data_IF_905256080201
#
_entry.id   IF_905256080201
#
_cell.length_a   1.000
_cell.length_b   1.000
_cell.length_c   1.000
_cell.angle_alpha   90.00
_cell.angle_beta   90.00
_cell.angle_gamma   90.00
#
_symmetry.space_group_name_H-M   'P 1'
#
loop_
_entity.id
_entity.type
_entity.pdbx_description
1 polymer ?
#
# COMPACT_ATOMS: atom_id res chain seq x y z
N UNK A 1 32.09 -67.96 -38.35
CA UNK A 1 31.10 -67.75 -38.37
C UNK A 1 30.10 -67.02 -38.03
N UNK A 2 30.08 -67.45 -36.61
CA UNK A 2 29.68 -66.70 -35.54
C UNK A 2 29.73 -64.87 -35.48
N UNK A 3 30.77 -64.93 -35.75
CA UNK A 3 30.98 -63.00 -35.67
C UNK A 3 30.41 -62.73 -36.61
N UNK A 4 30.39 -63.27 -37.75
CA UNK A 4 29.72 -62.40 -39.06
C UNK A 4 28.45 -62.41 -38.98
N UNK A 5 27.36 -63.00 -38.14
CA UNK A 5 26.34 -63.33 -37.84
C UNK A 5 25.79 -62.22 -36.67
N UNK A 6 26.83 -62.26 -35.72
CA UNK A 6 26.91 -61.06 -34.69
C UNK A 6 27.00 -59.71 -35.66
N UNK A 7 28.29 -59.19 -36.12
CA UNK A 7 28.26 -58.02 -37.08
C UNK A 7 26.86 -57.70 -37.40
N UNK A 8 26.18 -58.43 -38.26
CA UNK A 8 24.86 -58.59 -38.83
C UNK A 8 23.67 -58.29 -38.19
N UNK A 9 23.89 -58.87 -37.23
CA UNK A 9 22.55 -58.35 -35.94
C UNK A 9 22.50 -56.53 -35.40
N UNK A 10 24.38 -56.51 -34.86
CA UNK A 10 24.59 -55.15 -34.68
C UNK A 10 24.25 -54.30 -35.75
N UNK A 11 24.52 -54.60 -37.22
CA UNK A 11 24.19 -53.70 -38.10
C UNK A 11 22.89 -53.31 -38.60
N UNK A 12 21.82 -54.24 -38.43
CA UNK A 12 20.59 -54.71 -38.42
C UNK A 12 19.60 -53.83 -37.61
N UNK A 13 19.88 -53.57 -36.16
CA UNK A 13 19.79 -53.33 -35.11
C UNK A 13 19.97 -51.43 -34.92
N UNK A 14 21.52 -51.09 -35.54
CA UNK A 14 21.92 -49.80 -35.85
C UNK A 14 20.71 -49.15 -37.03
N UNK A 15 20.28 -49.80 -38.49
CA UNK A 15 19.89 -49.03 -39.27
C UNK A 15 18.40 -49.04 -38.32
N UNK A 16 17.71 -49.73 -37.88
CA UNK A 16 16.77 -49.99 -37.02
C UNK A 16 16.22 -48.77 -36.41
N UNK A 17 17.34 -48.71 -35.72
CA UNK A 17 17.10 -47.36 -34.65
C UNK A 17 17.41 -46.11 -35.05
N UNK A 18 18.48 -45.93 -36.66
CA UNK A 18 18.25 -44.87 -37.19
C UNK A 18 17.11 -44.57 -38.06
N UNK A 19 16.37 -45.37 -38.50
CA UNK A 19 15.48 -45.90 -39.29
C UNK A 19 13.92 -45.06 -38.45
N UNK A 20 13.94 -45.38 -37.30
CA UNK A 20 12.85 -45.28 -36.59
C UNK A 20 12.87 -44.01 -35.67
N UNK A 21 14.04 -42.99 -34.91
CA UNK A 21 14.66 -41.71 -34.62
C UNK A 21 14.42 -41.03 -35.86
N UNK A 22 14.24 -41.27 -37.16
CA UNK A 22 13.92 -40.09 -37.99
C UNK A 22 12.48 -39.93 -38.17
N UNK A 23 11.68 -41.03 -37.73
CA UNK A 23 10.21 -40.74 -38.27
C UNK A 23 9.65 -40.11 -36.66
N UNK A 24 10.37 -39.70 -35.85
CA UNK A 24 9.79 -39.53 -34.38
C UNK A 24 9.60 -38.12 -34.47
N UNK A 25 8.33 -37.69 -33.59
CA UNK A 25 7.50 -36.67 -34.01
C UNK A 25 7.44 -35.70 -32.58
N UNK A 26 8.21 -36.57 -31.40
CA UNK A 26 7.62 -35.65 -30.11
C UNK A 26 8.73 -36.31 -28.67
N UNK A 27 9.01 -35.99 -27.71
CA UNK A 27 9.86 -36.00 -27.01
C UNK A 27 9.43 -36.99 -26.33
N UNK A 28 8.09 -37.46 -26.34
CA UNK A 28 7.15 -38.81 -25.81
C UNK A 28 7.46 -39.85 -26.25
N UNK A 29 7.56 -39.89 -27.36
CA UNK A 29 7.72 -40.72 -28.31
C UNK A 29 9.28 -41.13 -28.25
N UNK A 30 9.97 -40.62 -28.14
CA UNK A 30 11.53 -40.67 -27.96
C UNK A 30 11.90 -41.16 -27.12
N UNK A 31 11.33 -40.67 -25.80
CA UNK A 31 11.64 -41.34 -24.63
C UNK A 31 11.01 -43.04 -24.32
N UNK A 32 9.51 -43.20 -24.74
CA UNK A 32 9.50 -44.47 -24.79
C UNK A 32 10.29 -45.53 -25.70
N UNK A 33 10.83 -45.08 -26.80
CA UNK A 33 11.55 -45.79 -27.89
C UNK A 33 13.17 -45.75 -26.86
N UNK A 34 13.52 -44.67 -26.58
CA UNK A 34 14.84 -45.02 -25.79
C UNK A 34 14.69 -46.00 -24.46
N UNK A 35 13.82 -46.06 -23.95
CA UNK A 35 13.35 -47.27 -22.98
C UNK A 35 13.03 -48.70 -23.49
N UNK A 36 12.81 -48.85 -24.53
CA UNK A 36 12.70 -49.71 -25.26
C UNK A 36 13.90 -50.72 -25.74
N UNK A 37 14.99 -49.66 -26.49
CA UNK A 37 16.14 -49.90 -27.00
C UNK A 37 17.29 -49.83 -26.09
N UNK A 38 17.30 -48.88 -24.93
CA UNK A 38 18.52 -48.75 -24.18
C UNK A 38 18.15 -48.82 -22.79
N UNK A 39 17.19 -48.02 -21.99
CA UNK A 39 17.38 -47.72 -20.13
C UNK A 39 16.48 -49.04 -19.87
N UNK A 40 15.27 -49.44 -20.50
CA UNK A 40 14.80 -50.29 -20.36
C UNK A 40 15.02 -51.78 -19.43
N UNK A 41 14.59 -52.27 -18.47
CA UNK A 41 15.13 -53.89 -18.21
C UNK A 41 14.90 -54.76 -18.55
N UNK A 42 14.29 -54.92 -19.62
CA UNK A 42 14.13 -55.72 -21.18
C UNK A 42 14.16 -54.78 -22.18
N UNK A 43 15.28 -53.82 -22.21
CA UNK A 43 16.22 -53.27 -23.48
C UNK A 43 16.59 -54.01 -24.43
N UNK A 44 16.40 -53.78 -25.95
CA UNK A 44 16.87 -54.92 -26.78
C UNK A 44 18.16 -55.15 -26.25
N UNK A 45 19.21 -54.00 -25.90
CA UNK A 45 20.69 -53.87 -25.96
C UNK A 45 20.99 -54.35 -24.24
N UNK A 46 20.03 -54.54 -23.29
CA UNK A 46 20.30 -55.39 -22.31
C UNK A 46 20.10 -57.11 -22.48
N UNK A 47 19.12 -57.44 -23.77
CA UNK A 47 18.90 -58.47 -23.85
C UNK A 47 19.90 -59.38 -24.74
N UNK A 48 20.90 -58.64 -25.34
CA UNK A 48 22.18 -58.97 -25.94
C UNK A 48 23.23 -58.96 -25.11
N UNK A 49 23.37 -58.18 -24.09
CA UNK A 49 24.06 -58.51 -22.72
C UNK A 49 24.05 -60.04 -21.91
N UNK A 50 22.65 -59.83 -21.91
CA UNK A 50 22.51 -61.17 -21.68
C UNK A 50 22.89 -62.90 -22.18
N UNK A 51 22.79 -62.86 -23.42
CA UNK A 51 23.16 -63.58 -24.62
C UNK A 51 24.70 -63.47 -24.49
N UNK A 52 25.08 -62.91 -24.05
CA UNK A 52 27.10 -62.76 -23.83
C UNK A 52 26.98 -63.93 -22.65
N UNK A 53 26.37 -64.14 -21.53
CA UNK A 53 26.80 -65.31 -20.26
C UNK A 53 26.55 -66.64 -21.04
N UNK A 54 26.40 -66.52 -22.23
CA UNK A 54 25.79 -68.24 -22.90
C UNK A 54 26.97 -68.69 -23.68
N UNK A 55 27.94 -67.73 -24.42
CA UNK A 55 29.20 -68.01 -25.04
C UNK A 55 30.29 -68.59 -24.22
N UNK A 56 30.86 -68.92 -25.30
CA UNK A 56 32.45 -69.58 -24.47
C UNK A 56 33.07 -68.21 -24.05
N UNK A 57 34.06 -68.76 -22.96
CA UNK A 57 34.85 -67.98 -22.64
C UNK A 57 36.05 -66.66 -23.39
N UNK A 58 36.40 -66.85 -24.20
CA UNK A 58 37.39 -66.89 -25.63
C UNK A 58 36.69 -65.72 -26.56
N UNK A 59 34.70 -66.06 -26.36
CA UNK A 59 34.15 -65.19 -27.76
C UNK A 59 33.81 -63.85 -26.53
N UNK A 60 33.44 -63.69 -25.29
CA UNK A 60 32.94 -63.11 -24.47
C UNK A 60 33.21 -61.71 -24.45
N UNK A 61 34.93 -61.46 -24.47
CA UNK A 61 35.12 -60.25 -24.82
C UNK A 61 35.25 -59.71 -26.15
N UNK A 62 35.64 -60.10 -27.47
CA UNK A 62 34.97 -59.21 -28.60
C UNK A 62 33.70 -58.92 -28.59
N UNK A 63 32.45 -59.84 -27.98
CA UNK A 63 31.28 -60.09 -28.27
C UNK A 63 30.96 -58.45 -27.12
N UNK A 64 30.99 -59.01 -25.75
CA UNK A 64 30.78 -57.20 -25.15
C UNK A 64 31.52 -55.77 -25.35
N UNK A 65 33.01 -55.88 -26.13
CA UNK A 65 33.47 -55.01 -26.39
C UNK A 65 32.47 -54.36 -27.60
N UNK A 66 32.09 -55.27 -29.11
CA UNK A 66 30.99 -54.84 -29.87
C UNK A 66 29.94 -54.73 -29.73
N UNK A 67 29.00 -54.83 -28.55
CA UNK A 67 27.44 -54.34 -27.70
C UNK A 67 28.07 -53.32 -27.23
N UNK A 68 29.01 -53.05 -26.19
CA UNK A 68 29.33 -51.72 -25.54
C UNK A 68 29.42 -50.73 -26.85
N UNK A 69 30.04 -50.71 -27.89
CA UNK A 69 30.10 -49.90 -28.80
C UNK A 69 28.80 -49.49 -29.33
N UNK A 70 27.72 -50.91 -29.61
CA UNK A 70 26.59 -50.08 -29.68
C UNK A 70 25.93 -49.40 -28.68
N UNK A 71 26.18 -49.80 -27.68
CA UNK A 71 25.41 -49.17 -26.52
C UNK A 71 25.89 -47.53 -26.39
N UNK A 72 27.17 -47.30 -26.80
CA UNK A 72 27.68 -46.19 -26.77
C UNK A 72 27.11 -45.34 -27.92
N UNK A 73 27.32 -45.71 -29.39
CA UNK A 73 26.56 -44.97 -29.84
C UNK A 73 24.88 -44.91 -30.21
N UNK A 74 24.30 -45.67 -29.60
CA UNK A 74 23.03 -45.51 -29.27
C UNK A 74 22.28 -44.12 -28.60
N UNK A 75 23.89 -44.26 -27.33
CA UNK A 75 23.56 -43.38 -26.26
C UNK A 75 23.33 -41.69 -26.83
N UNK A 76 24.41 -41.78 -27.63
CA UNK A 76 24.87 -40.56 -28.50
C UNK A 76 23.87 -39.89 -29.41
N UNK A 77 23.34 -41.10 -30.25
CA UNK A 77 21.99 -40.78 -30.96
C UNK A 77 21.03 -40.10 -30.32
N UNK A 78 20.74 -40.76 -29.39
CA UNK A 78 19.68 -40.65 -28.39
C UNK A 78 19.59 -39.07 -28.03
N UNK A 79 21.04 -38.56 -27.27
CA UNK A 79 21.47 -37.53 -26.49
C UNK A 79 20.76 -36.21 -27.61
N UNK A 80 21.81 -36.74 -28.88
CA UNK A 80 21.44 -35.59 -30.25
C UNK A 80 19.97 -35.43 -30.55
N UNK A 81 19.17 -36.73 -30.56
CA UNK A 81 18.39 -36.53 -30.99
C UNK A 81 16.79 -35.61 -29.69
N UNK A 82 17.22 -36.20 -28.40
CA UNK A 82 16.86 -34.92 -27.26
C UNK A 82 16.95 -33.59 -27.64
N UNK A 83 17.80 -33.29 -27.96
CA UNK A 83 18.68 -32.01 -28.28
C UNK A 83 17.91 -31.43 -29.14
N UNK A 84 17.63 -31.83 -30.67
CA UNK A 84 17.01 -31.53 -31.57
C UNK A 84 15.71 -31.51 -31.13
N UNK A 85 14.77 -32.29 -30.73
CA UNK A 85 13.16 -32.49 -30.26
C UNK A 85 13.13 -31.33 -29.18
N UNK A 86 13.97 -30.72 -28.53
CA UNK A 86 13.69 -30.02 -27.00
C UNK A 86 13.85 -28.07 -27.78
N UNK A 87 15.08 -28.09 -28.88
CA UNK A 87 15.24 -26.94 -29.92
C UNK A 87 13.16 -26.82 -30.74
N UNK A 88 13.04 -27.91 -30.95
CA UNK A 88 11.98 -27.70 -32.19
C UNK A 88 10.67 -27.73 -31.27
N UNK A 89 10.67 -27.84 -30.37
CA UNK A 89 9.32 -27.74 -29.19
C UNK A 89 9.54 -26.80 -28.31
N UNK A 90 10.80 -25.85 -28.25
CA UNK A 90 11.22 -25.01 -27.87
C UNK A 90 10.47 -23.22 -29.03
N UNK A 91 10.96 -23.87 -30.11
CA UNK A 91 10.76 -23.15 -31.57
C UNK A 91 9.06 -23.30 -31.46
N UNK A 92 8.88 -24.16 -31.51
CA UNK A 92 7.03 -24.77 -31.92
C UNK A 92 6.11 -23.69 -30.72
N UNK A 93 6.52 -23.49 -29.12
CA UNK A 93 6.47 -22.97 -28.25
C UNK A 93 6.18 -21.44 -28.59
N UNK A 94 7.35 -20.76 -29.24
CA UNK A 94 7.76 -19.52 -29.48
C UNK A 94 7.07 -18.91 -30.13
N UNK A 95 6.53 -19.74 -31.09
CA UNK A 95 5.68 -19.46 -32.67
C UNK A 95 4.51 -19.16 -32.08
N UNK A 96 4.09 -20.09 -31.21
CA UNK A 96 2.68 -20.28 -30.68
C UNK A 96 2.29 -19.37 -29.44
N UNK A 97 3.56 -18.88 -28.68
CA UNK A 97 3.53 -18.08 -27.67
C UNK A 97 3.91 -16.36 -28.04
N UNK A 98 3.78 -16.09 -29.21
CA UNK A 98 4.57 -15.21 -29.73
C UNK A 98 2.95 -13.63 -29.56
N UNK A 99 3.48 -12.96 -28.97
CA UNK A 99 2.49 -11.55 -28.57
C UNK A 99 2.57 -10.62 -29.86
N UNK A 100 1.96 -10.40 -30.25
CA UNK A 100 1.66 -9.20 -30.99
C UNK A 100 1.83 -7.80 -30.30
N UNK A 101 3.25 -7.56 -30.27
CA UNK A 101 3.99 -5.91 -29.92
C UNK A 101 3.49 -4.79 -30.48
N UNK A 102 2.79 -4.69 -31.29
CA UNK A 102 2.25 -3.68 -32.23
C UNK A 102 1.02 -3.51 -31.99
N UNK A 103 0.12 -4.19 -31.41
CA UNK A 103 -1.49 -3.94 -30.65
C UNK A 103 -1.01 -2.79 -29.38
N UNK A 104 -1.59 -1.49 -29.55
CA UNK A 104 -1.29 -0.64 -28.94
C UNK A 104 -1.70 -1.08 -27.20
N UNK A 105 -1.01 -1.13 -26.00
CA UNK A 105 -1.55 -1.40 -25.05
C UNK A 105 -2.54 -0.53 -24.26
N UNK A 106 -3.72 -0.87 -24.12
CA UNK A 106 -5.00 -0.24 -23.52
C UNK A 106 -3.98 0.96 -22.22
N UNK A 107 -4.46 2.17 -22.52
CA UNK A 107 -3.92 3.08 -21.42
C UNK A 107 -4.89 2.47 -20.05
N UNK A 108 -3.84 2.53 -19.14
CA UNK A 108 -4.28 1.89 -17.97
C UNK A 108 -5.28 3.22 -17.45
N UNK A 109 -6.87 3.09 -17.03
CA UNK A 109 -7.54 4.22 -16.68
C UNK A 109 -6.74 4.81 -15.25
N UNK A 110 -6.95 5.74 -15.23
CA UNK A 110 -6.18 6.57 -14.09
C UNK A 110 -7.38 7.11 -13.32
N UNK A 111 -7.39 6.13 -12.01
CA UNK A 111 -8.48 6.77 -11.13
C UNK A 111 -8.01 8.29 -10.63
N UNK A 112 -9.20 9.13 -10.07
CA UNK A 112 -9.23 10.07 -9.75
C UNK A 112 -9.23 10.08 -8.24
N UNK A 113 -8.78 10.99 -7.51
CA UNK A 113 -8.59 11.05 -5.94
C UNK A 113 -10.10 11.03 -5.54
N UNK A 114 -10.40 10.88 -4.24
CA UNK A 114 -11.72 10.90 -3.70
C UNK A 114 -11.63 12.54 -3.23
N UNK A 115 -12.74 13.11 -3.53
CA UNK A 115 -12.88 14.54 -3.12
C UNK A 115 -12.86 14.92 -1.65
N UNK A 116 -13.00 14.09 -0.98
CA UNK A 116 -12.64 14.67 0.56
C UNK A 116 -10.38 14.45 0.41
N UNK A 117 -10.05 13.64 -0.32
CA UNK A 117 -8.57 13.66 -0.15
C UNK A 117 -8.12 14.74 -0.96
N UNK A 118 -8.64 14.87 -2.20
CA UNK A 118 -8.63 16.50 -2.65
C UNK A 118 -8.71 17.82 -1.94
N UNK A 119 -9.40 17.81 -0.77
CA UNK A 119 -10.04 19.02 -0.26
C UNK A 119 -9.19 18.99 1.19
N UNK A 120 -8.60 17.86 1.43
CA UNK A 120 -7.97 17.57 2.23
C UNK A 120 -5.88 17.92 1.83
N UNK A 121 -5.80 17.88 0.44
CA UNK A 121 -4.89 17.92 0.26
C UNK A 121 -4.30 19.63 0.04
N UNK A 122 -5.16 20.05 -0.86
CA UNK A 122 -5.45 21.43 -1.05
C UNK A 122 -5.11 22.26 0.50
N UNK A 123 -6.12 21.62 1.92
CA UNK A 123 -5.78 22.42 3.01
C UNK A 123 -4.26 22.48 3.17
N UNK A 124 -3.68 21.13 3.58
CA UNK A 124 -2.09 21.43 3.25
C UNK A 124 -1.09 22.11 2.88
N UNK A 125 -1.45 21.90 1.68
CA UNK A 125 -0.84 23.04 0.54
C UNK A 125 -1.12 24.27 1.23
N UNK A 126 -2.12 24.89 1.53
CA UNK A 126 -2.41 26.33 1.84
C UNK A 126 -1.83 26.54 3.11
N UNK A 127 -1.64 25.58 4.44
CA UNK A 127 -1.17 25.90 5.91
C UNK A 127 0.43 25.90 5.39
N UNK A 128 0.77 24.69 4.72
CA UNK A 128 1.87 24.40 4.51
C UNK A 128 3.21 25.65 3.79
N UNK A 129 1.98 26.23 3.17
CA UNK A 129 2.43 28.04 2.30
C UNK A 129 2.48 28.60 3.05
N UNK A 130 1.89 28.49 4.07
CA UNK A 130 1.72 29.79 5.57
C UNK A 130 2.77 29.20 6.80
N UNK A 131 4.10 28.01 6.29
CA UNK A 131 4.92 27.99 7.21
C UNK A 131 4.70 26.72 8.20
N UNK A 132 3.53 26.01 8.05
CA UNK A 132 2.52 24.89 9.08
C UNK A 132 3.40 23.55 8.80
N UNK A 133 4.41 23.32 10.05
CA UNK A 133 4.35 21.53 9.24
C UNK A 133 3.15 20.41 9.93
N UNK A 134 3.51 19.68 9.27
CA UNK A 134 2.34 18.58 8.76
C UNK A 134 2.56 17.57 9.95
N UNK A 135 1.67 17.18 11.23
CA UNK A 135 1.51 16.39 12.22
C UNK A 135 0.95 15.09 11.58
N UNK A 136 1.20 14.00 11.16
CA UNK A 136 0.26 12.88 11.71
C UNK A 136 -0.18 12.20 13.00
N UNK A 137 -0.68 11.78 13.56
CA UNK A 137 -0.95 11.05 14.74
C UNK A 137 -1.71 10.40 14.53
N UNK A 138 -1.43 9.49 15.62
CA UNK A 138 -1.69 7.97 15.64
C UNK A 138 -3.48 7.70 15.31
N UNK A 139 -4.12 7.31 14.69
CA UNK A 139 -6.05 6.79 15.16
C UNK A 139 -6.12 5.89 16.27
N UNK A 140 -5.19 5.40 17.15
CA UNK A 140 -5.44 4.82 18.69
C UNK A 140 -4.84 5.43 18.93
N UNK A 141 -5.26 6.07 19.70
CA UNK A 141 -5.09 6.71 21.59
C UNK A 141 -5.11 5.91 22.70
N UNK A 142 -3.96 6.90 23.45
CA UNK A 142 -4.40 6.66 25.18
C UNK A 142 -5.46 7.56 25.52
N UNK A 143 -6.47 6.97 26.43
CA UNK A 143 -7.43 8.16 27.28
C UNK A 143 -6.44 9.55 27.74
N UNK A 144 -5.20 9.60 27.80
CA UNK A 144 -4.20 10.25 28.21
C UNK A 144 -4.76 11.38 27.65
N UNK A 145 -3.77 11.02 26.18
CA UNK A 145 -3.51 11.94 25.29
C UNK A 145 -4.97 12.45 24.63
N UNK A 146 -6.30 11.61 24.81
CA UNK A 146 -7.26 12.40 23.74
C UNK A 146 -8.39 12.99 24.67
N UNK A 147 -8.31 13.21 25.79
CA UNK A 147 -9.02 13.47 27.03
C UNK A 147 -8.29 14.05 28.07
N UNK A 148 -7.23 13.49 29.30
CA UNK A 148 -6.69 14.36 30.14
C UNK A 148 -6.07 15.40 29.94
N UNK A 149 -4.83 14.74 28.97
CA UNK A 149 -3.67 15.93 28.46
C UNK A 149 -4.49 16.87 28.06
N UNK A 150 -5.70 16.80 27.29
CA UNK A 150 -6.52 17.99 27.04
C UNK A 150 -7.58 18.77 27.76
N UNK A 151 -7.14 18.50 29.60
CA UNK A 151 -8.25 19.39 30.53
C UNK A 151 -9.16 18.80 30.34
N UNK A 152 -9.63 17.49 30.26
CA UNK A 152 -10.96 16.75 29.94
C UNK A 152 -10.49 15.42 30.98
N UNK A 153 -10.62 15.66 32.65
CA UNK A 153 -10.45 14.49 33.68
C UNK A 153 -11.57 13.90 33.62
N UNK A 154 -11.26 12.28 33.81
CA UNK A 154 -12.82 11.25 34.25
C UNK A 154 -13.75 12.00 34.76
N UNK A 155 -14.22 12.83 35.52
CA UNK A 155 -15.50 13.54 36.27
C UNK A 155 -15.67 14.25 35.14
N UNK A 156 -15.30 15.18 33.87
CA UNK A 156 -15.48 15.81 33.33
C UNK A 156 -16.87 15.90 32.78
N UNK A 157 -18.18 16.34 32.62
CA UNK A 157 -18.89 16.44 31.78
C UNK A 157 -19.01 16.15 30.41
N UNK A 158 -17.90 16.47 29.52
CA UNK A 158 -17.42 16.70 28.15
C UNK A 158 -17.43 15.55 27.59
N UNK A 159 -16.61 14.47 28.68
CA UNK A 159 -16.47 13.27 28.58
C UNK A 159 -17.89 12.39 28.25
N UNK A 160 -19.06 12.19 28.85
CA UNK A 160 -20.16 12.04 28.31
C UNK A 160 -21.15 12.42 27.00
N UNK A 161 -20.18 13.86 26.91
CA UNK A 161 -21.12 14.30 25.89
C UNK A 161 -20.43 13.22 24.57
N UNK A 162 -19.29 13.07 24.36
CA UNK A 162 -18.83 12.64 23.46
C UNK A 162 -18.62 10.79 23.59
N UNK A 163 -19.45 10.29 22.33
CA UNK A 163 -19.87 8.63 22.44
C UNK A 163 -18.29 8.55 21.60
N UNK A 164 -17.49 7.49 22.51
CA UNK A 164 -16.19 6.98 22.12
C UNK A 164 -15.70 5.77 22.16
N UNK A 165 -14.99 5.02 20.67
CA UNK A 165 -15.02 3.78 20.39
C UNK A 165 -13.92 3.30 21.19
N UNK A 166 -13.77 2.53 22.30
CA UNK A 166 -12.56 2.18 22.94
C UNK A 166 -12.52 1.14 22.47
N UNK A 167 -11.12 0.61 22.80
CA UNK A 167 -10.68 -0.75 22.69
C UNK A 167 -10.68 -1.40 23.82
N UNK A 168 -9.82 -0.96 24.86
CA UNK A 168 -9.71 -1.21 26.06
C UNK A 168 -10.00 -0.18 27.24
N UNK A 169 -10.14 -0.43 28.57
CA UNK A 169 -9.99 0.96 29.59
C UNK A 169 -8.59 2.02 29.43
N UNK A 170 -7.52 1.68 28.67
CA UNK A 170 -6.76 2.53 28.37
C UNK A 170 -6.49 3.09 26.75
N UNK A 171 -6.63 2.61 25.90
CA UNK A 171 -7.24 2.30 24.34
C UNK A 171 -8.33 2.67 23.93
N UNK A 172 -8.00 3.78 23.08
CA UNK A 172 -9.74 4.38 22.67
C UNK A 172 -8.99 4.30 20.80
N UNK A 173 -10.04 4.53 20.03
CA UNK A 173 -9.75 5.51 18.51
C UNK A 173 -9.96 7.16 18.74
N UNK A 174 -9.50 7.96 18.43
CA UNK A 174 -9.16 9.34 18.97
C UNK A 174 -10.49 9.51 18.30
N UNK A 175 -11.04 10.57 19.33
CA UNK A 175 -12.40 11.13 19.00
C UNK A 175 -11.96 13.08 18.05
N UNK A 176 -10.49 13.39 18.30
CA UNK A 176 -9.99 14.72 17.37
C UNK A 176 -8.57 14.27 17.70
N UNK A 177 -8.33 15.37 16.78
CA UNK A 177 -6.79 15.28 16.37
C UNK A 177 -6.16 16.20 17.23
N UNK A 178 -6.92 16.76 18.04
CA UNK A 178 -5.89 17.32 19.44
C UNK A 178 -4.80 16.78 20.16
N UNK A 179 -4.70 15.38 20.38
CA UNK A 179 -3.90 14.53 20.80
C UNK A 179 -2.54 14.79 19.88
N UNK A 180 -2.39 15.27 19.12
CA UNK A 180 -1.13 15.34 17.73
C UNK A 180 -0.36 16.73 18.30
N UNK A 181 -1.10 17.75 19.45
CA UNK A 181 -0.33 19.07 19.57
C UNK A 181 -0.39 18.64 21.08
N UNK A 182 0.21 17.65 21.98
CA UNK A 182 0.41 17.05 23.01
C UNK A 182 1.44 16.14 22.62
N UNK A 183 1.60 15.36 21.68
CA UNK A 183 2.54 15.18 21.10
C UNK A 183 3.88 15.80 20.64
N UNK A 184 3.47 16.45 20.17
CA UNK A 184 4.55 17.62 19.89
C UNK A 184 4.96 18.45 20.54
N UNK A 185 4.33 18.99 21.63
CA UNK A 185 4.84 20.06 22.97
C UNK A 185 5.51 19.30 23.59
N UNK A 186 5.03 18.07 23.85
CA UNK A 186 6.12 17.45 24.82
C UNK A 186 8.00 16.73 24.14
N UNK A 187 7.94 17.50 22.82
CA UNK A 187 8.99 17.10 21.98
C UNK A 187 9.71 18.14 21.07
N UNK A 188 9.01 19.37 21.02
CA UNK A 188 9.36 20.62 20.35
C UNK A 188 9.42 21.83 21.69
N UNK A 189 9.85 22.57 21.74
CA UNK A 189 9.99 23.78 22.25
C UNK A 189 9.27 24.87 21.25
N UNK A 190 8.89 26.12 22.03
CA UNK A 190 8.36 27.44 20.86
C UNK A 190 9.39 27.57 20.12
N UNK A 191 9.23 28.51 19.31
CA UNK A 191 8.02 28.09 18.03
C UNK A 191 7.27 26.78 17.79
N UNK A 192 6.26 26.69 17.89
CA UNK A 192 5.53 25.71 17.51
C UNK A 192 4.58 26.20 16.50
N UNK A 193 4.42 25.17 14.80
CA UNK A 193 3.22 26.01 13.70
C UNK A 193 3.62 24.69 13.38
N UNK A 194 2.37 23.79 13.56
CA UNK A 194 1.67 22.24 12.95
C UNK A 194 0.25 22.20 12.27
N UNK A 195 -0.13 21.40 11.62
CA UNK A 195 -1.27 20.97 11.22
C UNK A 195 -1.14 19.55 11.47
N UNK A 196 -2.54 19.06 11.95
CA UNK A 196 -2.41 17.43 12.13
C UNK A 196 -3.89 17.19 11.38
N UNK A 197 -3.59 16.84 10.44
CA UNK A 197 -4.97 16.58 9.47
C UNK A 197 -4.90 14.75 10.24
N UNK A 198 -6.54 14.53 10.33
CA UNK A 198 -6.32 12.98 9.99
C UNK A 198 -8.04 12.55 10.40
N UNK A 199 -8.28 11.01 10.57
CA UNK A 199 -9.28 10.90 11.06
C UNK A 199 -9.90 10.92 11.76
N UNK A 200 -10.95 10.76 12.40
CA UNK A 200 -11.00 10.92 13.70
C UNK A 200 -13.06 9.70 14.00
N UNK A 201 -12.91 9.07 15.05
CA UNK A 201 -14.24 8.32 15.41
C UNK A 201 -15.24 9.04 16.62
N UNK A 202 -16.08 8.77 16.08
CA UNK A 202 -17.09 8.73 17.11
C UNK A 202 -18.36 7.79 16.96
N UNK A 203 -19.19 7.18 18.17
CA UNK A 203 -19.92 6.78 18.36
C UNK A 203 -21.03 6.91 18.03
N UNK A 204 -21.44 7.97 17.19
CA UNK A 204 -22.50 8.57 17.07
C UNK A 204 -23.73 7.32 15.90
N UNK A 205 -24.61 7.15 16.30
CA UNK A 205 -26.20 6.69 15.52
C UNK A 205 -27.08 7.10 14.96
N UNK A 206 -26.56 8.20 13.92
CA UNK A 206 -27.70 8.96 13.63
C UNK A 206 -28.03 9.07 12.09
N UNK A 207 -28.97 9.66 11.31
CA UNK A 207 -28.51 9.31 9.88
C UNK A 207 -28.27 10.39 9.24
N UNK A 208 -27.14 11.05 9.88
CA UNK A 208 -26.81 12.78 9.54
C UNK A 208 -25.58 12.59 10.14
N UNK A 209 -24.59 11.96 11.02
CA UNK A 209 -23.74 11.83 11.11
C UNK A 209 -22.60 10.14 10.83
N UNK A 210 -21.90 10.56 10.12
CA UNK A 210 -20.38 9.52 10.13
C UNK A 210 -19.85 9.06 11.34
N UNK A 211 -19.93 8.00 11.55
CA UNK A 211 -19.16 7.04 12.80
C UNK A 211 -17.15 7.58 12.69
N UNK A 212 -17.46 7.84 11.28
CA UNK A 212 -15.51 8.25 10.94
C UNK A 212 -15.74 9.34 10.08
N UNK A 213 -15.08 10.27 10.50
CA UNK A 213 -14.56 11.78 9.74
C UNK A 213 -13.62 12.40 9.31
N UNK A 214 -13.36 13.33 8.81
CA UNK A 214 -11.71 14.10 8.69
C UNK A 214 -12.20 15.25 9.65
N UNK A 215 -11.10 15.33 10.29
CA UNK A 215 -10.74 16.36 10.98
C UNK A 215 -9.03 17.10 10.59
N UNK A 216 -8.92 18.61 10.38
CA UNK A 216 -7.79 19.06 10.51
C UNK A 216 -7.62 20.44 12.08
N UNK A 217 -6.46 20.39 12.54
CA UNK A 217 -6.51 21.25 13.26
C UNK A 217 -4.94 22.00 13.30
N UNK A 218 -5.06 23.39 13.56
CA UNK A 218 -3.87 23.80 13.70
C UNK A 218 -3.29 24.40 14.82
N UNK A 219 -2.14 24.46 15.31
CA UNK A 219 -1.53 24.94 16.19
C UNK A 219 -0.58 25.73 16.21
N UNK A 220 -0.68 27.33 16.80
CA UNK A 220 0.59 27.84 16.98
C UNK A 220 0.93 28.96 18.29
N UNK A 221 2.16 28.21 18.72
CA UNK A 221 2.74 28.49 20.14
C UNK A 221 3.97 29.84 19.59
N UNK A 222 3.44 30.70 19.91
CA UNK A 222 4.78 32.04 19.73
C UNK A 222 4.38 32.58 20.76
N UNK A 223 5.78 33.83 20.45
CA UNK A 223 5.40 34.75 21.80
C UNK A 223 4.47 36.18 20.90
N UNK A 224 3.65 36.92 21.85
CA UNK A 224 3.21 38.05 21.47
C UNK A 224 2.24 37.91 20.22
N UNK A 225 1.30 36.54 20.49
CA UNK A 225 0.28 35.89 18.96
C UNK A 225 -1.17 37.05 19.75
N UNK A 226 -1.89 37.41 19.12
CA UNK A 226 -3.02 37.51 19.05
C UNK A 226 -4.24 37.34 18.77
N UNK A 227 -5.63 37.36 19.36
CA UNK A 227 -6.42 37.33 18.47
C UNK A 227 -6.76 37.87 16.43
N UNK A 228 -6.21 38.86 16.73
CA UNK A 228 -5.74 39.86 15.84
C UNK A 228 -5.02 38.83 14.29
N UNK A 229 -3.72 38.00 15.02
CA UNK A 229 -2.87 37.12 13.97
C UNK A 229 -3.85 36.03 13.78
N UNK A 230 -5.21 35.09 14.59
CA UNK A 230 -5.69 34.37 14.25
C UNK A 230 -6.70 34.62 13.23
N UNK A 231 -7.10 35.43 13.36
CA UNK A 231 -8.31 36.21 12.36
C UNK A 231 -7.56 36.53 10.86
N UNK A 232 -6.38 37.01 10.44
CA UNK A 232 -5.44 37.39 10.20
C UNK A 232 -5.53 35.99 9.20
N UNK A 233 -4.92 35.46 9.56
CA UNK A 233 -4.39 33.73 9.33
C UNK A 233 -5.58 33.11 8.87
N UNK A 234 -6.71 33.25 9.57
CA UNK A 234 -8.19 32.59 8.96
C UNK A 234 -8.63 33.57 7.72
N UNK A 235 -8.51 34.50 7.38
CA UNK A 235 -9.03 35.32 6.58
C UNK A 235 -8.15 35.20 5.53
N UNK A 236 -6.95 35.18 5.46
CA UNK A 236 -6.39 34.38 4.28
C UNK A 236 -6.12 33.09 3.81
N UNK A 237 -6.72 32.64 5.12
CA UNK A 237 -7.06 30.59 4.78
C UNK A 237 -8.50 30.52 3.99
N UNK A 238 -9.78 31.55 4.31
CA UNK A 238 -10.93 31.20 3.41
C UNK A 238 -10.50 32.18 2.69
N UNK A 239 -10.01 32.95 1.77
CA UNK A 239 -9.52 33.87 0.61
C UNK A 239 -9.08 32.66 -0.13
N UNK A 240 -8.29 31.85 0.60
CA UNK A 240 -7.22 30.71 -0.65
C UNK A 240 -8.50 29.76 -1.16
N UNK A 241 -9.58 29.17 0.09
CA UNK A 241 -10.52 28.21 -0.17
C UNK A 241 -11.18 28.21 -1.23
N UNK A 242 -12.28 29.81 -0.46
CA UNK A 242 -13.34 30.00 -1.35
C UNK A 242 -13.44 31.09 -2.09
N UNK A 243 -12.11 31.78 -2.54
CA UNK A 243 -12.19 33.31 -3.15
C UNK A 243 -11.98 34.73 -2.88
N UNK A 244 -11.08 34.96 -3.18
CA UNK A 244 -11.29 36.80 -3.08
C UNK A 244 -12.51 37.32 -2.78
N UNK A 245 -12.77 38.05 -1.45
CA UNK A 245 -14.20 38.98 -1.08
C UNK A 245 -15.23 38.25 -0.14
N UNK A 246 -14.57 36.70 -0.27
CA UNK A 246 -15.17 36.09 1.00
C UNK A 246 -14.17 36.82 3.05
N UNK A 247 -15.32 37.06 3.60
CA UNK A 247 -14.33 37.66 5.02
C UNK A 247 -15.02 36.49 5.95
N UNK A 248 -14.55 36.70 7.50
CA UNK A 248 -14.39 36.24 8.32
C UNK A 248 -15.22 36.74 9.27
N UNK A 249 -15.99 36.44 9.98
CA UNK A 249 -17.02 37.05 11.10
C UNK A 249 -16.31 35.88 12.59
N UNK A 250 -16.02 36.57 13.79
CA UNK A 250 -15.63 35.66 15.12
C UNK A 250 -16.88 36.23 15.96
N UNK A 251 -17.45 34.80 16.18
CA UNK A 251 -19.04 34.76 17.32
C UNK A 251 -18.16 34.56 18.83
N UNK A 252 -18.46 34.75 19.97
CA UNK A 252 -17.75 34.19 20.84
C UNK A 252 -18.77 33.25 21.41
N UNK A 253 -18.15 31.99 22.00
CA UNK A 253 -18.57 30.59 21.84
C UNK A 253 -17.77 30.31 23.00
N UNK A 254 -18.38 28.71 23.98
CA UNK A 254 -17.65 28.24 24.75
C UNK A 254 -17.61 26.74 24.52
N UNK A 255 -15.90 26.79 24.52
CA UNK A 255 -15.69 24.81 25.05
C UNK A 255 -14.90 24.88 26.45
N UNK A 256 -15.12 23.36 26.36
CA UNK A 256 -14.71 23.08 28.09
C UNK A 256 -13.44 23.09 28.13
N UNK A 257 -12.34 23.32 27.07
CA UNK A 257 -11.06 23.06 27.36
C UNK A 257 -10.02 24.07 26.77
N UNK A 258 -10.95 25.14 26.15
CA UNK A 258 -10.73 26.70 25.83
C UNK A 258 -11.23 27.95 26.28
N UNK A 259 -10.59 29.31 26.51
CA UNK A 259 -11.01 30.05 26.65
C UNK A 259 -10.28 31.21 26.47
N UNK A 260 -10.46 32.80 25.98
CA UNK A 260 -11.39 32.69 24.97
C UNK A 260 -11.90 31.57 24.10
N UNK A 261 -12.83 31.56 23.62
CA UNK A 261 -13.37 31.05 22.81
C UNK A 261 -14.49 31.51 21.90
N UNK A 262 -14.02 30.97 20.07
CA UNK A 262 -14.71 31.84 19.66
C UNK A 262 -15.38 30.38 18.45
N UNK A 263 -16.38 30.99 17.56
CA UNK A 263 -16.94 30.56 16.35
C UNK A 263 -16.07 31.03 15.32
N UNK A 264 -16.05 30.43 13.98
CA UNK A 264 -15.66 31.32 12.61
C UNK A 264 -16.90 31.32 11.89
N UNK A 265 -17.55 32.16 11.69
CA UNK A 265 -18.27 31.95 10.29
C UNK A 265 -17.89 32.96 9.02
N UNK A 266 -17.77 32.26 8.06
CA UNK A 266 -17.26 32.81 6.76
C UNK A 266 -18.57 33.43 6.00
N UNK A 267 -18.91 34.84 5.16
CA UNK A 267 -19.48 34.91 4.25
C UNK A 267 -19.94 34.07 3.20
N UNK A 268 -21.39 34.24 3.20
CA UNK A 268 -21.72 32.74 2.17
C UNK A 268 -21.05 33.21 0.41
N UNK A 269 -20.31 32.21 0.32
CA UNK A 269 -19.45 32.25 -1.07
C UNK A 269 -20.68 32.27 -2.15
N UNK A 270 -21.80 31.64 -1.91
CA UNK A 270 -22.71 31.59 -3.20
C UNK A 270 -23.20 33.07 -3.68
N UNK A 271 -23.91 33.91 -2.49
CA UNK A 271 -24.88 35.10 -2.36
C UNK A 271 -24.16 36.20 -1.96
N UNK A 272 -22.55 36.23 -1.85
CA UNK A 272 -22.12 37.30 -1.38
C UNK A 272 -22.69 37.71 0.06
N UNK A 273 -22.95 37.03 0.91
CA UNK A 273 -23.70 37.57 2.11
C UNK A 273 -24.99 38.09 2.23
N UNK A 274 -25.92 37.92 1.16
CA UNK A 274 -27.02 38.69 0.81
C UNK A 274 -28.50 37.45 1.72
N UNK A 275 -27.85 36.48 1.40
CA UNK A 275 -29.17 34.55 2.14
C UNK A 275 -29.29 34.21 0.75
N UNK A 276 -29.09 32.71 0.90
CA UNK A 276 -29.94 32.15 -0.06
C UNK A 276 -30.23 30.64 0.65
N UNK A 277 -30.50 29.96 -0.11
CA UNK A 277 -30.90 28.10 0.30
C UNK A 277 -29.96 27.83 0.86
N UNK A 278 -28.35 28.04 0.80
CA UNK A 278 -27.35 27.00 1.35
C UNK A 278 -26.89 28.14 2.47
N UNK A 279 -26.90 29.29 2.70
CA UNK A 279 -26.71 29.82 4.02
C UNK A 279 -27.97 29.72 4.87
N UNK A 280 -29.29 29.54 4.57
CA UNK A 280 -30.39 29.70 5.49
C UNK A 280 -30.91 30.78 5.36
N UNK A 281 -30.72 31.98 4.57
CA UNK A 281 -31.04 32.88 4.80
C UNK A 281 -29.96 34.06 5.54
N UNK A 282 -28.75 33.65 6.15
CA UNK A 282 -28.36 34.23 7.25
C UNK A 282 -27.33 35.47 6.92
N UNK A 283 -26.96 34.32 5.35
CA UNK A 283 -25.64 35.19 4.49
C UNK A 283 -24.33 34.97 4.87
N UNK A 284 -24.09 33.91 6.13
CA UNK A 284 -23.15 33.34 6.39
C UNK A 284 -23.12 31.76 7.12
N UNK A 285 -21.96 31.00 6.82
CA UNK A 285 -21.48 29.98 7.09
C UNK A 285 -20.90 29.78 8.26
N UNK A 286 -21.03 28.62 8.78
CA UNK A 286 -20.45 28.33 9.98
C UNK A 286 -19.58 26.96 9.26
N UNK A 287 -18.04 27.09 9.19
CA UNK A 287 -16.73 26.52 8.83
C UNK A 287 -15.83 26.03 9.56
N UNK A 288 -15.98 26.57 10.97
CA UNK A 288 -14.75 26.39 12.32
C UNK A 288 -15.21 26.84 13.23
N UNK A 289 -14.26 25.80 14.27
CA UNK A 289 -14.70 26.20 16.04
C UNK A 289 -12.93 26.74 16.38
N UNK A 290 -12.82 27.53 15.73
CA UNK A 290 -11.43 27.87 16.37
C UNK A 290 -11.34 28.17 18.04
N UNK A 291 -10.64 27.65 18.87
CA UNK A 291 -10.16 27.98 20.15
C UNK A 291 -8.99 28.67 20.57
N UNK A 292 -9.48 30.14 21.27
CA UNK A 292 -8.22 30.69 21.76
C UNK A 292 -7.54 30.48 23.38
N UNK A 293 -6.85 29.51 23.21
CA UNK A 293 -6.57 28.91 24.92
C UNK A 293 -5.37 29.69 25.66
N UNK A 294 -5.99 30.78 26.04
CA UNK A 294 -4.60 30.76 26.91
C UNK A 294 -4.61 30.47 28.63
N UNK A 295 -3.62 30.15 28.16
CA UNK A 295 -2.57 29.19 29.56
C UNK A 295 -3.54 27.85 30.47
N UNK A 296 -4.78 27.42 30.35
CA UNK A 296 -5.26 26.34 31.27
C UNK A 296 -4.49 24.95 30.34
N UNK A 297 -4.85 24.86 29.60
CA UNK A 297 -3.91 23.44 28.50
C UNK A 297 -2.44 23.68 29.16
N UNK A 298 -1.63 24.90 28.60
CA UNK A 298 0.37 24.37 28.81
C UNK A 298 0.21 24.81 30.09
N UNK A 299 -0.60 24.91 31.18
CA UNK A 299 -0.54 24.92 32.82
C UNK A 299 -0.17 23.60 33.19
N UNK A 300 -1.43 22.54 32.53
CA UNK A 300 -1.77 21.04 33.11
C UNK A 300 -0.58 20.31 33.11
N UNK A 301 -0.71 20.62 31.03
CA UNK A 301 0.59 20.12 30.54
C UNK A 301 2.23 20.13 31.34
N UNK A 302 2.26 21.01 31.84
CA UNK A 302 4.03 21.67 32.61
C UNK A 302 4.78 21.54 31.37
N UNK A 303 4.52 21.76 30.38
CA UNK A 303 5.09 21.54 28.71
C UNK A 303 5.84 23.05 28.98
N UNK A 304 4.90 24.45 29.23
CA UNK A 304 6.10 25.53 28.65
C UNK A 304 6.11 26.48 30.39
N UNK A 305 7.49 26.97 30.07
CA UNK A 305 7.85 27.92 31.11
C UNK A 305 6.56 29.26 31.60
N UNK A 306 6.32 29.44 32.33
CA UNK A 306 5.42 30.52 32.67
C UNK A 306 5.66 31.72 32.06
N UNK A 307 7.00 31.89 32.00
CA UNK A 307 7.48 33.51 31.36
C UNK A 307 7.45 33.20 29.28
N UNK A 308 7.60 32.06 29.09
CA UNK A 308 7.81 32.60 27.49
C UNK A 308 6.18 32.11 26.58
N UNK A 309 5.05 31.71 27.41
CA UNK A 309 4.43 31.05 26.58
C UNK A 309 2.92 32.56 26.88
N UNK A 310 2.70 33.43 25.09
CA UNK A 310 1.88 34.22 25.07
C UNK A 310 1.02 33.52 24.28
N UNK A 311 0.62 32.57 23.89
CA UNK A 311 -0.37 32.13 23.28
C UNK A 311 -0.32 30.66 22.40
N UNK A 312 -1.57 30.26 22.46
CA UNK A 312 -2.02 28.62 21.88
C UNK A 312 -2.95 29.17 21.10
N UNK A 313 -3.20 29.05 19.71
CA UNK A 313 -4.00 28.79 18.56
C UNK A 313 -4.41 27.50 18.14
N UNK A 314 -5.87 27.11 18.48
CA UNK A 314 -6.14 25.84 17.76
C UNK A 314 -7.71 26.45 17.07
N UNK A 315 -7.47 25.76 15.88
CA UNK A 315 -8.49 25.58 15.29
C UNK A 315 -8.81 24.32 14.56
N UNK A 316 -9.75 24.03 14.49
CA UNK A 316 -10.67 23.06 14.13
C UNK A 316 -11.59 22.92 13.12
N UNK A 317 -11.13 22.25 11.98
CA UNK A 317 -11.80 22.27 10.28
C UNK A 317 -12.52 21.13 10.36
N UNK A 318 -13.89 20.10 10.66
CA UNK A 318 -14.46 19.08 10.33
C UNK A 318 -14.88 19.39 8.48
N UNK A 319 -14.34 18.06 7.73
CA UNK A 319 -14.88 17.80 6.47
C UNK A 319 -15.17 16.90 6.43
#
# INVERSE_FOLDING_TARGET
>A
MQDQVLSDKLSSLKEKIEGELKEMKNSKELYEFKNLYLEGKKSKISELMKEMGKLAPEERAGYGKSVNELKTWAFDRFADMEEKMKKLELQHRYERERIDLTVPAQPAKIGNLHPVTLVRNQLIDIFAGMGFEVFEGSEIETDYYNFTALNTPQDHPARDMQDTFYLSPEFLLRTQTSAGQIHVMEKKQPPIKILSPGKVFRSDDDATHSPMFSQMEGLVVDKGITLGDLKGMLDVFVQKIFGEGVTTRLRPSYFPFTEPSVEVDVSCFECGGKGCSLCKGTGWIEVLVPAWSINVFLRTAALIPKSTADLLLVSVLSV
#
